data_IF_748629978955
#
_entry.id   IF_748629978955
#
_cell.length_a   1.000
_cell.length_b   1.000
_cell.length_c   1.000
_cell.angle_alpha   90.00
_cell.angle_beta   90.00
_cell.angle_gamma   90.00
#
_symmetry.space_group_name_H-M   'P 1'
#
loop_
_entity.id
_entity.type
_entity.pdbx_description
1 polymer ?
#
# COMPACT_ATOMS: atom_id res chain seq x y z
N UNK A 1 17.17 -26.96 62.98
CA UNK A 1 16.67 -28.29 63.33
C UNK A 1 15.28 -27.68 62.55
N UNK A 2 14.44 -28.38 61.30
CA UNK A 2 14.02 -29.43 61.11
C UNK A 2 14.46 -29.63 59.28
N UNK A 3 15.04 -30.95 59.11
CA UNK A 3 15.77 -30.99 57.57
C UNK A 3 14.95 -31.65 56.77
N UNK A 4 13.62 -31.92 56.92
CA UNK A 4 12.72 -32.73 56.24
C UNK A 4 11.53 -32.09 54.85
N UNK A 5 11.55 -30.79 55.03
CA UNK A 5 10.04 -30.37 54.34
C UNK A 5 10.74 -29.62 53.34
N UNK A 6 11.78 -28.92 53.09
CA UNK A 6 12.30 -28.32 52.08
C UNK A 6 12.24 -29.26 50.33
N UNK A 7 12.49 -30.51 50.78
CA UNK A 7 12.29 -31.15 49.59
C UNK A 7 11.01 -31.58 48.64
N UNK A 8 9.81 -31.28 48.83
CA UNK A 8 8.92 -30.98 48.09
C UNK A 8 8.29 -29.88 47.47
N UNK A 9 8.82 -28.71 47.50
CA UNK A 9 8.84 -27.82 46.96
C UNK A 9 9.28 -27.35 45.94
N UNK A 10 10.24 -28.00 45.56
CA UNK A 10 11.19 -28.01 44.24
C UNK A 10 10.90 -28.88 43.05
N UNK A 11 9.87 -29.67 43.13
CA UNK A 11 9.78 -30.60 42.25
C UNK A 11 8.55 -29.88 41.13
N UNK A 12 7.86 -29.31 41.60
CA UNK A 12 6.19 -28.78 40.77
C UNK A 12 6.50 -27.58 40.33
N UNK A 13 7.72 -27.61 40.02
CA UNK A 13 8.47 -26.29 39.34
C UNK A 13 8.99 -26.29 37.91
N UNK A 14 9.29 -27.90 37.40
CA UNK A 14 9.80 -27.72 36.37
C UNK A 14 8.91 -28.71 35.07
N UNK A 15 7.84 -28.94 35.24
CA UNK A 15 6.90 -29.95 34.34
C UNK A 15 5.45 -28.85 33.77
N UNK A 16 6.20 -27.44 34.22
CA UNK A 16 5.32 -26.33 33.59
C UNK A 16 6.14 -25.17 32.55
N UNK A 17 7.46 -25.77 31.93
CA UNK A 17 7.96 -25.41 31.31
C UNK A 17 8.57 -25.93 29.99
N UNK A 18 8.01 -27.36 29.88
CA UNK A 18 8.07 -28.07 28.56
C UNK A 18 6.97 -28.36 27.14
N UNK A 19 5.57 -27.79 27.61
CA UNK A 19 4.95 -27.08 26.58
C UNK A 19 4.32 -25.72 26.56
N UNK A 20 5.59 -25.43 25.57
CA UNK A 20 5.77 -24.91 24.64
C UNK A 20 5.57 -25.46 23.37
N UNK A 21 3.89 -25.17 22.83
CA UNK A 21 3.90 -26.26 21.76
C UNK A 21 4.61 -25.90 20.71
N UNK A 22 5.20 -27.14 19.87
CA UNK A 22 6.08 -26.49 18.61
C UNK A 22 4.94 -26.07 18.00
N UNK A 23 4.44 -26.13 17.62
CA UNK A 23 3.05 -25.14 16.85
C UNK A 23 2.89 -23.71 17.09
N UNK A 24 2.92 -23.47 18.34
CA UNK A 24 3.09 -22.31 18.88
C UNK A 24 5.00 -21.63 18.30
N UNK A 25 6.07 -22.14 18.80
CA UNK A 25 6.68 -21.62 18.29
C UNK A 25 7.55 -21.62 16.91
N UNK A 26 6.50 -22.70 16.02
CA UNK A 26 6.80 -22.99 14.28
C UNK A 26 5.58 -21.14 14.16
N UNK A 27 4.70 -21.03 14.70
CA UNK A 27 3.84 -19.83 14.58
C UNK A 27 4.85 -18.70 14.76
N UNK A 28 4.72 -18.53 15.98
CA UNK A 28 5.65 -17.28 16.68
C UNK A 28 7.45 -17.41 15.63
N UNK A 29 7.61 -18.20 15.09
CA UNK A 29 9.17 -18.33 14.14
C UNK A 29 8.73 -17.80 12.98
N UNK A 30 7.29 -18.69 12.21
CA UNK A 30 6.24 -17.79 10.73
C UNK A 30 6.10 -16.66 10.81
N UNK A 31 6.01 -15.81 12.00
CA UNK A 31 5.35 -14.76 12.31
C UNK A 31 6.60 -13.89 12.39
N UNK A 32 7.53 -13.96 12.74
CA UNK A 32 8.85 -13.45 13.11
C UNK A 32 9.69 -13.40 11.88
N UNK A 33 9.43 -14.50 11.23
CA UNK A 33 10.50 -14.66 9.36
C UNK A 33 9.29 -13.53 8.79
N UNK A 34 8.52 -13.54 8.75
CA UNK A 34 7.27 -12.35 8.06
C UNK A 34 7.87 -11.38 8.27
N UNK A 35 8.26 -11.17 9.52
CA UNK A 35 8.49 -9.73 9.82
C UNK A 35 10.23 -9.47 9.49
N UNK A 36 10.92 -10.43 9.26
CA UNK A 36 11.99 -9.99 8.81
C UNK A 36 12.16 -10.11 7.48
N UNK A 37 11.26 -10.54 6.66
CA UNK A 37 11.31 -10.01 4.93
C UNK A 37 11.20 -8.97 4.59
N UNK A 38 11.94 -8.36 3.73
CA UNK A 38 12.60 -6.86 3.31
C UNK A 38 11.62 -6.65 2.68
N UNK A 39 10.66 -5.37 2.81
CA UNK A 39 9.46 -5.09 2.24
C UNK A 39 10.37 -3.94 1.11
N UNK A 40 9.41 -4.27 -0.37
CA UNK A 40 9.61 -3.51 -1.52
C UNK A 40 8.51 -2.20 -1.19
N UNK A 41 9.52 -1.10 -0.82
CA UNK A 41 8.67 0.13 -1.02
C UNK A 41 7.89 0.31 -2.54
N UNK A 42 6.47 0.74 -2.42
CA UNK A 42 5.94 1.31 -3.96
C UNK A 42 5.19 2.17 -4.07
N UNK A 43 5.84 3.28 -4.02
CA UNK A 43 4.99 4.95 -4.13
C UNK A 43 4.16 4.86 -5.70
N UNK A 44 2.99 5.61 -5.20
CA UNK A 44 2.28 5.93 -6.65
C UNK A 44 1.48 7.22 -6.29
N UNK A 45 1.92 7.71 -7.60
CA UNK A 45 2.00 9.53 -7.42
C UNK A 45 0.71 9.41 -8.44
N UNK A 46 -0.08 10.07 -8.00
CA UNK A 46 -1.80 10.07 -9.32
C UNK A 46 -2.18 11.16 -8.84
N UNK A 47 -3.60 11.19 -9.42
CA UNK A 47 -4.38 12.20 -9.65
C UNK A 47 -5.87 11.32 -9.46
N UNK A 48 -6.83 12.58 -8.79
CA UNK A 48 -8.37 11.63 -8.88
C UNK A 48 -8.51 12.17 -10.51
N UNK A 49 -10.28 11.76 -10.69
CA UNK A 49 -10.32 12.30 -12.66
C UNK A 49 -9.36 11.69 -13.58
N UNK A 50 -8.63 10.89 -13.03
CA UNK A 50 -7.63 10.97 -14.50
C UNK A 50 -7.96 9.45 -14.77
N UNK A 51 -8.23 8.96 -15.78
CA UNK A 51 -9.03 7.23 -16.38
C UNK A 51 -7.02 6.73 -15.77
N UNK A 52 -6.85 7.14 -16.28
CA UNK A 52 -4.88 6.20 -16.22
C UNK A 52 -4.73 5.53 -14.83
N UNK A 53 -4.85 7.14 -13.96
CA UNK A 53 -4.49 6.59 -12.57
C UNK A 53 -5.75 5.49 -11.92
N UNK A 54 -7.21 6.09 -12.47
CA UNK A 54 -7.98 5.42 -12.06
C UNK A 54 -8.00 3.22 -12.49
N UNK A 55 -7.92 3.65 -13.74
CA UNK A 55 -7.52 2.15 -13.86
C UNK A 55 -6.29 1.57 -13.65
N UNK A 56 -5.38 1.86 -12.94
CA UNK A 56 -4.21 1.42 -12.48
C UNK A 56 -4.23 0.94 -11.11
N UNK A 57 -5.23 2.00 -10.42
CA UNK A 57 -5.65 1.87 -9.03
C UNK A 57 -6.33 0.35 -8.88
N UNK A 58 -7.62 0.41 -9.86
CA UNK A 58 -7.99 -0.89 -9.97
C UNK A 58 -7.70 -1.80 -10.37
N UNK A 59 -6.92 -1.96 -11.55
CA UNK A 59 -6.71 -3.36 -12.01
C UNK A 59 -5.12 -3.56 -12.10
N UNK A 60 -4.46 -3.01 -10.88
CA UNK A 60 -2.83 -3.68 -11.13
C UNK A 60 -2.68 -3.22 -9.52
N UNK A 61 -2.99 -2.10 -8.56
CA UNK A 61 -2.57 -1.69 -7.59
C UNK A 61 -3.75 -2.37 -6.52
N UNK A 62 -4.99 -2.59 -6.51
CA UNK A 62 -5.67 -3.45 -5.58
C UNK A 62 -5.30 -4.88 -5.49
N UNK A 63 -5.24 -5.33 -7.10
CA UNK A 63 -4.97 -6.85 -7.38
C UNK A 63 -3.58 -7.01 -6.53
N UNK A 64 -2.66 -6.16 -6.50
CA UNK A 64 -1.30 -6.58 -5.74
C UNK A 64 -1.76 -6.79 -4.39
N UNK A 65 -2.55 -5.54 -3.76
CA UNK A 65 -2.34 -5.79 -2.46
C UNK A 65 -3.66 -6.44 -1.95
N UNK A 66 -4.58 -7.42 -2.39
CA UNK A 66 -5.16 -8.39 -2.61
C UNK A 66 -4.59 -10.28 -3.04
N UNK A 67 -3.04 -9.81 -3.21
CA UNK A 67 -2.17 -11.31 -3.90
C UNK A 67 -1.54 -11.62 -2.20
N UNK A 68 -1.03 -12.75 -2.47
CA UNK A 68 0.15 -13.24 -1.78
C UNK A 68 1.32 -12.13 -1.22
N UNK A 69 1.93 -11.32 -2.16
CA UNK A 69 2.39 -10.62 -2.09
C UNK A 69 2.20 -9.03 -1.24
N UNK A 70 0.97 -8.97 -0.62
CA UNK A 70 0.58 -8.11 0.23
C UNK A 70 1.61 -7.70 1.44
N UNK A 71 2.33 -8.78 2.37
CA UNK A 71 2.90 -9.01 3.49
C UNK A 71 4.15 -8.11 2.80
N UNK A 72 4.86 -8.35 1.44
CA UNK A 72 6.24 -8.12 1.13
C UNK A 72 6.19 -5.88 0.73
N UNK A 73 5.08 -5.37 0.87
CA UNK A 73 4.86 -4.59 -0.23
C UNK A 73 4.53 -3.53 1.13
N UNK A 74 4.85 -2.23 1.51
CA UNK A 74 5.49 -0.76 1.71
C UNK A 74 4.68 -0.21 0.88
N UNK A 75 3.39 0.06 0.82
CA UNK A 75 2.41 1.19 -0.28
C UNK A 75 2.22 2.31 0.25
N UNK A 76 3.02 3.28 -0.26
CA UNK A 76 2.65 4.95 0.05
C UNK A 76 2.01 5.62 -1.49
N UNK A 77 0.77 6.50 -0.86
CA UNK A 77 0.13 7.21 -2.28
C UNK A 77 0.20 8.60 -2.02
N UNK A 78 0.23 9.16 -3.19
CA UNK A 78 0.41 10.94 -3.14
C UNK A 78 -0.94 11.25 -4.29
N UNK A 79 -1.69 11.54 -3.94
CA UNK A 79 -2.99 11.98 -4.50
C UNK A 79 -2.68 13.47 -5.02
N UNK A 80 -1.99 13.84 -6.27
CA UNK A 80 -1.76 15.49 -6.65
C UNK A 80 -1.59 15.04 -8.29
N UNK A 81 -0.63 14.22 -8.38
CA UNK A 81 -0.15 14.15 -9.85
C UNK A 81 0.29 15.15 -10.51
N UNK A 82 -0.57 15.63 -11.67
CA UNK A 82 0.13 16.81 -12.28
C UNK A 82 -0.62 18.46 -11.77
N UNK A 83 -1.13 18.51 -10.68
CA UNK A 83 -1.42 19.89 -10.27
C UNK A 83 -0.80 20.71 -10.15
N UNK A 84 -0.55 21.56 -10.30
CA UNK A 84 0.31 22.82 -9.51
C UNK A 84 0.18 23.31 -8.30
N UNK A 85 0.96 24.22 -7.86
CA UNK A 85 0.98 24.71 -5.99
C UNK A 85 2.08 26.11 -6.15
N UNK A 86 1.18 27.49 -5.93
CA UNK A 86 2.16 28.50 -5.53
C UNK A 86 2.22 28.38 -3.96
N UNK A 87 2.36 27.26 -3.43
CA UNK A 87 2.16 27.39 -1.70
C UNK A 87 0.56 27.66 -0.63
N UNK A 88 0.07 28.25 -1.59
CA UNK A 88 -1.37 28.39 -0.79
C UNK A 88 -2.95 28.49 -1.89
N UNK A 89 -2.46 27.72 -3.38
CA UNK A 89 -3.66 27.59 -3.53
C UNK A 89 -3.15 26.26 -4.81
N UNK A 90 -3.86 25.21 -5.23
CA UNK A 90 -3.47 24.33 -6.17
C UNK A 90 -4.59 24.29 -7.56
N UNK A 91 -3.57 24.07 -8.58
CA UNK A 91 -4.45 24.06 -9.62
C UNK A 91 -4.16 22.69 -10.47
N UNK A 92 -5.05 21.99 -10.46
CA UNK A 92 -5.39 20.85 -11.23
C UNK A 92 -5.53 20.68 -12.68
N UNK A 93 -5.79 19.52 -13.28
CA UNK A 93 -5.56 19.34 -15.01
C UNK A 93 -7.51 19.12 -15.21
N UNK A 94 -7.78 18.72 -14.32
CA UNK A 94 -9.14 18.31 -14.30
C UNK A 94 -10.09 19.49 -13.78
N UNK A 95 -9.57 20.25 -13.12
CA UNK A 95 -10.21 21.56 -12.43
C UNK A 95 -10.48 21.19 -10.73
N UNK A 96 -11.17 22.16 -10.24
CA UNK A 96 -11.43 22.52 -8.78
C UNK A 96 -11.58 21.15 -8.47
N UNK A 97 -12.62 20.18 -8.96
CA UNK A 97 -13.65 18.65 -8.27
C UNK A 97 -12.29 17.90 -8.70
N UNK A 98 -11.09 17.84 -9.26
CA UNK A 98 -9.90 17.34 -8.57
C UNK A 98 -9.12 17.42 -7.58
N UNK A 99 -9.08 18.77 -7.55
CA UNK A 99 -8.34 19.09 -6.43
C UNK A 99 -8.70 18.86 -4.81
N UNK A 100 -10.07 19.72 -4.96
CA UNK A 100 -11.36 18.87 -3.97
C UNK A 100 -10.94 17.28 -3.61
N UNK A 101 -11.44 16.42 -5.00
CA UNK A 101 -11.11 15.44 -4.52
C UNK A 101 -9.60 14.44 -3.94
N UNK A 102 -8.69 14.55 -4.68
CA UNK A 102 -7.28 15.00 -4.62
C UNK A 102 -6.98 15.03 -2.74
N UNK A 103 -7.62 16.40 -2.40
CA UNK A 103 -7.93 16.92 -0.80
C UNK A 103 -8.43 15.71 -0.06
N UNK A 104 -9.53 15.26 -0.84
CA UNK A 104 -10.56 14.30 0.49
C UNK A 104 -9.70 12.92 0.66
N UNK A 105 -9.07 12.54 -0.87
CA UNK A 105 -8.18 11.50 -0.59
C UNK A 105 -7.10 11.02 -0.18
N UNK A 106 -6.74 12.53 0.04
CA UNK A 106 -4.84 13.28 1.14
C UNK A 106 -5.64 12.45 2.60
N UNK A 107 -6.77 13.03 2.99
CA UNK A 107 -7.68 12.85 4.36
C UNK A 107 -7.82 11.63 4.68
N UNK A 108 -8.83 10.09 3.37
CA UNK A 108 -8.74 9.41 3.48
C UNK A 108 -7.63 8.24 3.61
N UNK A 109 -6.66 8.57 3.03
CA UNK A 109 -5.59 7.89 3.55
C UNK A 109 -4.52 8.23 4.58
N UNK A 110 -4.86 9.36 5.82
CA UNK A 110 -4.96 9.38 6.70
C UNK A 110 -5.63 8.61 8.06
N UNK A 111 -7.02 9.04 7.62
CA UNK A 111 -7.72 8.68 8.53
C UNK A 111 -8.34 7.12 8.62
N UNK A 112 -8.29 6.63 7.11
CA UNK A 112 -9.00 5.22 7.12
C UNK A 112 -8.21 4.39 6.84
N UNK A 113 -8.82 3.05 8.00
CA UNK A 113 -8.26 1.77 7.57
C UNK A 113 -8.36 1.00 6.62
N UNK A 114 -9.05 1.19 5.65
CA UNK A 114 -9.29 0.64 4.15
C UNK A 114 -9.14 1.94 3.43
N UNK A 115 -8.19 2.67 3.32
CA UNK A 115 -8.01 3.62 2.53
C UNK A 115 -7.54 3.18 1.11
N UNK A 116 -7.08 2.60 0.90
CA UNK A 116 -6.86 1.66 -0.64
C UNK A 116 -8.54 1.07 -1.15
N UNK A 117 -9.38 0.83 -0.36
CA UNK A 117 -10.52 0.26 -1.16
C UNK A 117 -10.91 1.11 -0.95
N UNK A 118 -11.08 2.14 -0.11
CA UNK A 118 -11.96 3.60 -0.42
C UNK A 118 -11.95 4.58 -1.62
N UNK A 119 -10.67 4.50 -1.36
CA UNK A 119 -9.49 5.21 -2.90
C UNK A 119 -10.20 4.44 -4.35
N UNK A 120 -10.52 3.30 -4.39
CA UNK A 120 -10.76 2.38 -5.77
C UNK A 120 -12.25 2.14 -5.73
N UNK A 121 -12.95 2.72 -4.69
CA UNK A 121 -14.62 2.50 -5.08
C UNK A 121 -14.96 4.01 -5.52
N UNK A 122 -14.36 5.15 -5.30
CA UNK A 122 -14.07 6.55 -5.54
C UNK A 122 -13.80 6.62 -7.23
N UNK A 123 -12.32 6.11 -7.64
CA UNK A 123 -12.37 5.90 -8.54
C UNK A 123 -12.70 4.99 -9.68
N UNK A 124 -13.88 4.14 -9.53
CA UNK A 124 -14.66 2.85 -10.05
C UNK A 124 -14.84 4.03 -11.18
N UNK A 125 -16.56 4.76 -10.47
CA UNK A 125 -17.02 5.31 -11.32
C UNK A 125 -17.75 6.93 -10.97
N UNK A 126 -16.71 7.98 -11.88
CA UNK A 126 -16.73 9.16 -11.34
C UNK A 126 -18.36 9.81 -12.01
N UNK A 127 -18.93 10.96 -11.76
CA UNK A 127 -18.65 11.51 -10.43
C UNK A 127 -18.95 10.37 -9.01
N UNK A 128 -18.75 9.92 -8.25
CA UNK A 128 -19.27 9.18 -7.09
C UNK A 128 -19.27 9.93 -6.07
N UNK A 129 -20.05 9.97 -5.02
CA UNK A 129 -20.55 10.80 -3.74
C UNK A 129 -19.01 10.01 -3.01
N UNK A 130 -17.58 10.58 -2.43
CA UNK A 130 -16.80 9.53 -1.99
C UNK A 130 -17.32 9.27 -0.66
N UNK A 131 -18.50 10.19 -0.02
CA UNK A 131 -19.01 9.26 1.47
C UNK A 131 -19.53 8.49 1.33
N UNK A 132 -19.99 7.53 0.22
CA UNK A 132 -20.28 5.82 0.04
C UNK A 132 -19.32 4.74 -0.05
N UNK A 133 -18.47 5.66 0.08
CA UNK A 133 -16.64 4.67 -0.02
C UNK A 133 -16.38 4.39 0.85
N UNK A 134 -16.58 4.89 2.28
CA UNK A 134 -16.08 5.06 3.44
C UNK A 134 -17.25 5.02 4.30
N UNK A 135 -16.09 4.41 5.85
CA UNK A 135 -17.19 3.37 6.78
C UNK A 135 -17.43 4.70 7.54
N UNK A 136 -19.06 4.87 8.08
CA UNK A 136 -19.73 6.06 8.50
C UNK A 136 -18.79 6.46 9.88
N UNK A 137 -18.64 5.76 10.58
CA UNK A 137 -17.42 5.85 11.93
C UNK A 137 -16.31 6.87 11.39
N UNK A 138 -15.30 7.02 10.11
CA UNK A 138 -14.47 7.18 9.56
C UNK A 138 -14.93 8.80 8.72
N UNK A 139 -16.04 9.19 8.08
CA UNK A 139 -16.46 9.76 7.31
C UNK A 139 -16.39 11.33 7.84
N UNK A 140 -16.98 11.69 9.46
CA UNK A 140 -16.83 12.99 10.46
C UNK A 140 -15.10 13.39 10.26
N UNK A 141 -14.39 12.63 10.52
CA UNK A 141 -12.84 12.92 10.38
C UNK A 141 -12.33 13.02 9.20
N UNK A 142 -12.59 12.38 7.81
CA UNK A 142 -12.57 12.99 6.58
C UNK A 142 -13.01 14.13 6.24
N UNK A 143 -14.58 14.75 6.80
CA UNK A 143 -14.88 15.51 6.47
C UNK A 143 -14.54 16.66 7.41
N UNK A 144 -13.64 16.78 8.56
CA UNK A 144 -13.46 17.84 9.36
C UNK A 144 -12.00 18.01 8.67
N UNK A 145 -10.83 16.71 8.48
CA UNK A 145 -9.87 17.57 7.63
C UNK A 145 -9.74 18.23 6.46
N UNK A 146 -10.89 17.52 5.61
CA UNK A 146 -11.21 18.58 4.25
C UNK A 146 -11.33 20.26 4.72
N UNK A 147 -11.98 20.45 5.88
CA UNK A 147 -12.19 22.01 6.40
C UNK A 147 -11.16 22.67 7.39
N UNK A 148 -10.70 22.34 7.73
CA UNK A 148 -9.87 22.61 8.97
C UNK A 148 -8.58 23.11 8.75
N UNK A 149 -8.12 22.93 7.27
CA UNK A 149 -6.67 22.91 6.54
C UNK A 149 -6.19 21.76 6.77
N UNK A 150 -6.21 20.40 7.47
CA UNK A 150 -5.34 19.73 7.97
C UNK A 150 -5.21 18.70 5.88
N UNK A 151 -6.74 18.64 5.09
CA UNK A 151 -6.02 18.43 3.84
C UNK A 151 -5.49 19.30 3.11
N UNK A 152 -5.42 20.46 3.28
CA UNK A 152 -4.49 21.44 2.41
C UNK A 152 -3.14 20.69 2.80
N UNK A 153 -3.17 20.67 3.76
CA UNK A 153 -1.08 20.19 4.24
C UNK A 153 -0.72 18.75 4.10
N UNK A 154 -1.98 17.93 3.81
CA UNK A 154 -1.89 16.68 2.91
C UNK A 154 -1.51 16.64 1.94
N UNK A 155 -2.13 17.74 1.06
CA UNK A 155 -2.14 17.98 -0.32
C UNK A 155 -0.93 18.84 -0.62
N UNK A 156 -0.25 19.77 -0.03
CA UNK A 156 1.20 20.28 0.24
C UNK A 156 2.07 18.95 0.51
N UNK A 157 1.83 18.36 1.40
CA UNK A 157 2.69 17.00 1.26
C UNK A 157 2.89 16.35 0.19
N UNK A 158 1.70 15.74 -0.54
CA UNK A 158 2.08 14.86 -2.06
C UNK A 158 2.38 15.94 -2.90
N UNK A 159 2.54 17.26 -2.94
CA UNK A 159 2.88 17.96 -3.64
C UNK A 159 4.62 17.93 -3.46
N UNK A 160 4.88 18.08 -2.27
CA UNK A 160 6.27 18.08 -1.54
C UNK A 160 7.17 16.74 -2.50
N UNK A 161 6.49 15.71 -2.36
CA UNK A 161 7.15 14.17 -2.59
C UNK A 161 6.63 14.36 -3.82
N UNK A 162 5.63 14.81 -4.77
CA UNK A 162 5.68 14.59 -6.10
C UNK A 162 6.87 15.13 -7.16
N UNK A 163 7.09 16.43 -6.10
CA UNK A 163 8.27 17.48 -6.77
C UNK A 163 9.35 17.15 -6.33
N UNK A 164 9.81 16.41 -5.51
CA UNK A 164 11.29 16.02 -5.11
C UNK A 164 11.12 15.15 -6.83
N UNK A 165 10.43 14.09 -7.39
CA UNK A 165 10.87 12.97 -7.91
C UNK A 165 12.14 13.67 -8.76
N UNK A 166 12.84 12.53 -8.85
CA UNK A 166 14.10 12.73 -9.62
C UNK A 166 14.48 11.17 -10.60
N UNK A 167 13.82 11.44 -12.21
CA UNK A 167 13.43 12.29 -13.15
C UNK A 167 12.16 13.21 -12.42
N UNK A 168 11.45 14.36 -12.89
CA UNK A 168 10.45 15.01 -12.59
C UNK A 168 9.75 13.87 -13.43
N UNK A 169 8.54 13.73 -12.73
CA UNK A 169 7.29 12.49 -13.41
C UNK A 169 6.82 13.60 -14.84
N UNK A 170 6.67 12.98 -15.82
CA UNK A 170 5.85 13.46 -17.24
C UNK A 170 4.53 13.21 -17.20
N UNK A 171 3.85 11.95 -16.72
CA UNK A 171 2.59 11.74 -17.01
C UNK A 171 2.26 11.25 -15.57
N UNK A 172 1.52 10.79 -15.30
CA UNK A 172 0.28 9.53 -14.48
C UNK A 172 -0.44 8.85 -14.81
N UNK A 173 -0.67 7.51 -13.94
CA UNK A 173 -0.13 7.45 -12.31
C UNK A 173 1.72 7.15 -13.20
N UNK A 174 2.35 7.32 -11.86
CA UNK A 174 3.65 7.48 -12.15
C UNK A 174 3.93 6.46 -10.59
N UNK A 175 4.61 5.49 -10.81
CA UNK A 175 4.62 4.49 -9.52
C UNK A 175 6.57 3.88 -9.38
N UNK A 176 6.70 4.92 -8.39
CA UNK A 176 8.62 4.15 -7.70
C UNK A 176 8.31 3.28 -6.97
N UNK A 177 9.23 1.98 -7.40
CA UNK A 177 9.70 1.30 -6.81
C UNK A 177 11.46 1.05 -6.03
N UNK A 178 11.09 0.85 -4.49
CA UNK A 178 12.61 1.50 -4.27
C UNK A 178 13.58 2.38 -4.65
N UNK A 179 12.29 3.32 -4.49
CA UNK A 179 13.16 5.01 -4.94
C UNK A 179 14.01 4.83 -7.00
N UNK A 180 13.00 3.87 -7.61
CA UNK A 180 13.16 3.76 -8.80
C UNK A 180 12.32 3.67 -10.02
N UNK A 181 11.79 4.54 -10.58
CA UNK A 181 10.64 4.85 -11.91
C UNK A 181 10.84 3.59 -12.92
N UNK A 182 9.99 2.99 -13.65
CA UNK A 182 10.01 2.24 -14.69
C UNK A 182 8.86 2.07 -14.94
N UNK A 183 8.50 1.90 -16.86
CA UNK A 183 6.92 1.67 -16.91
C UNK A 183 6.58 0.49 -16.92
N UNK A 184 7.46 -0.20 -16.54
CA UNK A 184 6.99 -1.47 -15.97
C UNK A 184 6.08 -1.46 -14.72
N UNK A 185 6.67 -0.81 -13.97
CA UNK A 185 6.06 -0.77 -12.26
C UNK A 185 4.51 -0.27 -12.86
N UNK A 186 3.99 0.43 -14.16
CA UNK A 186 3.06 0.61 -14.35
C UNK A 186 2.19 -0.29 -15.24
N UNK A 187 3.06 -1.08 -16.04
CA UNK A 187 2.78 -2.46 -16.96
C UNK A 187 1.83 -3.40 -16.62
N UNK A 188 3.12 -3.84 -15.42
CA UNK A 188 3.20 -5.20 -14.90
C UNK A 188 3.55 -5.36 -13.23
N UNK A 189 2.81 -4.55 -12.60
CA UNK A 189 3.82 -4.31 -10.90
C UNK A 189 3.15 -5.26 -10.03
N UNK A 190 2.90 -6.44 -10.58
CA UNK A 190 3.06 -7.91 -9.58
C UNK A 190 4.32 -8.41 -10.12
N UNK A 191 4.86 -8.00 -11.43
CA UNK A 191 5.77 -8.78 -11.55
C UNK A 191 7.05 -7.85 -11.33
N UNK A 192 6.92 -6.51 -11.36
CA UNK A 192 7.90 -5.43 -10.62
C UNK A 192 8.52 -5.53 -9.35
N UNK A 193 7.44 -5.90 -8.58
CA UNK A 193 7.36 -5.97 -7.39
C UNK A 193 8.02 -7.33 -6.87
N UNK A 194 7.21 -8.71 -7.81
CA UNK A 194 8.55 -9.72 -7.60
C UNK A 194 9.86 -9.57 -8.26
N UNK A 195 10.45 -9.00 -8.97
CA UNK A 195 11.41 -8.55 -9.53
C UNK A 195 12.40 -7.86 -8.52
N UNK A 196 11.29 -7.36 -7.71
CA UNK A 196 12.71 -6.32 -6.82
C UNK A 196 12.26 -7.42 -5.04
N UNK A 197 12.37 -8.15 -5.01
CA UNK A 197 12.43 -8.94 -3.76
C UNK A 197 13.32 -9.37 -3.75
N UNK A 198 14.22 -9.84 -4.75
CA UNK A 198 15.58 -10.92 -4.77
C UNK A 198 15.11 -12.06 -4.21
N UNK A 199 16.14 -12.08 -3.31
CA UNK A 199 16.17 -13.49 -2.68
C UNK A 199 14.98 -14.39 -1.63
N UNK A 200 14.19 -12.78 -1.14
CA UNK A 200 13.26 -12.97 0.05
C UNK A 200 11.41 -13.15 -1.49
N UNK A 201 11.74 -13.22 -2.71
CA UNK A 201 10.44 -13.65 -3.19
C UNK A 201 9.51 -15.04 -2.83
N UNK A 202 8.50 -14.50 -2.70
CA UNK A 202 8.17 -15.74 -2.28
C UNK A 202 7.59 -16.59 -3.47
N UNK A 203 7.26 -18.02 -3.57
CA UNK A 203 7.12 -19.01 -4.65
C UNK A 203 5.65 -18.68 -5.51
N UNK A 204 5.02 -17.64 -5.41
CA UNK A 204 4.10 -16.77 -5.91
C UNK A 204 4.91 -16.49 -6.96
N UNK A 205 5.61 -15.69 -7.09
CA UNK A 205 6.95 -14.47 -7.89
C UNK A 205 7.05 -15.89 -9.16
N UNK A 206 7.67 -17.13 -8.82
CA UNK A 206 8.06 -18.08 -9.91
C UNK A 206 6.98 -18.41 -11.04
N UNK A 207 5.35 -18.43 -10.02
CA UNK A 207 4.71 -18.58 -11.24
C UNK A 207 3.90 -17.61 -11.98
N UNK A 208 4.11 -16.80 -11.68
CA UNK A 208 3.59 -15.33 -12.83
C UNK A 208 4.62 -14.94 -13.40
N UNK A 209 5.87 -15.48 -13.14
CA UNK A 209 6.36 -15.67 -14.58
C UNK A 209 6.65 -16.33 -15.49
N UNK A 210 5.86 -17.54 -15.18
CA UNK A 210 5.80 -18.60 -16.07
C UNK A 210 4.56 -18.83 -17.13
N UNK A 211 3.31 -17.67 -16.71
CA UNK A 211 2.65 -17.40 -17.61
C UNK A 211 2.94 -16.78 -18.80
N UNK A 212 4.20 -15.64 -18.76
CA UNK A 212 4.47 -14.58 -19.53
C UNK A 212 5.08 -15.04 -20.48
N UNK A 213 5.64 -15.90 -20.32
CA UNK A 213 6.45 -17.12 -21.07
C UNK A 213 5.83 -17.62 -22.40
N UNK A 214 4.39 -18.31 -21.65
CA UNK A 214 4.01 -19.31 -22.55
C UNK A 214 3.12 -18.84 -23.65
N UNK A 215 2.47 -17.09 -23.67
CA UNK A 215 2.16 -15.97 -24.02
C UNK A 215 2.58 -15.61 -25.20
N UNK A 216 4.12 -16.12 -25.59
CA UNK A 216 4.83 -15.49 -26.92
C UNK A 216 4.68 -16.93 -28.07
N UNK A 217 4.71 -17.84 -27.45
CA UNK A 217 4.88 -19.25 -28.62
C UNK A 217 3.83 -19.56 -29.31
N UNK A 218 2.58 -18.82 -29.95
CA UNK A 218 1.65 -19.05 -30.64
C UNK A 218 1.43 -18.13 -30.91
N UNK A 219 1.96 -17.33 -32.00
CA UNK A 219 1.83 -16.62 -33.03
C UNK A 219 3.04 -16.82 -34.14
N UNK A 220 3.38 -18.25 -34.60
CA UNK A 220 3.87 -18.38 -35.88
C UNK A 220 3.75 -19.57 -36.54
N UNK A 221 2.38 -19.63 -37.12
CA UNK A 221 2.03 -20.34 -38.33
C UNK A 221 1.21 -19.19 -38.96
#
# INVERSE_FOLDING_TARGET
MDARAFFFLLVICTAALDHIDGRLLADLRESHLVHAASQVSVEVYYESLCPFSAKFIEMSLVPLMESPLRPFVSLTMFPYGNAKTDGKHFKCQHGEAECALNTIQGCILHYSKKSLAAIACIEKDLPQDWAQCVDTGERSAIETCTKDGEGTHLMQGAAKATEALKPPHTYVPYVVINGKHSEENEQNLERAVCSSLGNDAPAYCSKAQSVAVFGRTFLSV
#
